data_IF_121734205686
#
_entry.id   IF_121734205686
#
_cell.length_a   1.000
_cell.length_b   1.000
_cell.length_c   1.000
_cell.angle_alpha   90.00
_cell.angle_beta   90.00
_cell.angle_gamma   90.00
#
_symmetry.space_group_name_H-M   'P 1'
#
loop_
_entity.id
_entity.type
_entity.pdbx_description
1 polymer ?
#
# COMPACT_ATOMS: atom_id res chain seq x y z
N UNK A 1 11.29 -22.17 -22.29
CA UNK A 1 10.00 -21.13 -21.72
C UNK A 1 9.41 -21.56 -20.70
N UNK A 2 9.37 -21.70 -19.10
CA UNK A 2 8.96 -21.73 -18.64
C UNK A 2 7.49 -21.15 -18.50
N UNK A 3 6.21 -22.23 -17.89
CA UNK A 3 5.16 -21.80 -18.13
C UNK A 3 4.64 -21.17 -16.96
N UNK A 4 2.68 -20.74 -17.01
CA UNK A 4 1.82 -19.91 -16.32
C UNK A 4 1.91 -20.39 -15.06
N UNK A 5 2.34 -20.15 -14.15
CA UNK A 5 2.09 -20.68 -12.67
C UNK A 5 0.42 -19.89 -12.33
N UNK A 6 -0.36 -20.58 -12.69
CA UNK A 6 -1.97 -20.65 -11.98
C UNK A 6 -2.22 -22.10 -11.47
N UNK A 7 -1.41 -22.47 -10.45
CA UNK A 7 -1.78 -23.12 -9.07
C UNK A 7 -2.84 -22.28 -7.92
N UNK A 8 -3.11 -21.38 -8.71
CA UNK A 8 -4.08 -21.19 -7.26
C UNK A 8 -5.75 -21.71 -7.09
N UNK A 9 -5.49 -22.66 -6.28
CA UNK A 9 -6.99 -23.49 -5.71
C UNK A 9 -7.41 -22.65 -4.86
N UNK A 10 -8.80 -22.27 -5.37
CA UNK A 10 -9.14 -21.33 -4.78
C UNK A 10 -9.54 -20.89 -3.34
N UNK A 11 -8.57 -20.76 -2.36
CA UNK A 11 -9.66 -20.34 -1.13
C UNK A 11 -10.50 -19.94 -0.66
N UNK A 12 -11.17 -20.73 -0.06
CA UNK A 12 -12.50 -20.38 0.42
C UNK A 12 -13.14 -18.89 1.04
N UNK A 13 -11.44 -17.77 1.24
CA UNK A 13 -11.91 -17.04 1.75
C UNK A 13 -12.81 -16.23 0.94
N UNK A 14 -13.99 -16.26 0.84
CA UNK A 14 -14.90 -15.54 -0.02
C UNK A 14 -14.93 -13.96 0.16
N UNK A 15 -13.92 -13.30 -0.53
CA UNK A 15 -14.26 -11.70 -0.66
C UNK A 15 -13.39 -11.05 0.07
N UNK A 16 -12.27 -11.82 0.86
CA UNK A 16 -11.30 -11.18 1.68
C UNK A 16 -10.20 -10.05 0.60
N UNK A 17 -10.90 -10.00 -0.73
CA UNK A 17 -9.44 -9.31 -1.65
C UNK A 17 -9.82 -7.75 -1.67
N UNK A 18 -10.84 -7.75 -1.18
CA UNK A 18 -11.77 -6.13 -0.73
C UNK A 18 -10.99 -5.74 0.21
N UNK A 19 -11.12 -6.40 1.52
CA UNK A 19 -11.00 -6.20 2.85
C UNK A 19 -9.30 -6.09 2.45
N UNK A 20 -8.15 -6.81 1.49
CA UNK A 20 -6.93 -6.88 1.61
C UNK A 20 -6.59 -5.26 1.27
N UNK A 21 -7.41 -5.00 -0.33
CA UNK A 21 -6.99 -3.75 -0.45
C UNK A 21 -7.31 -2.37 0.23
N UNK A 22 -8.63 -2.37 0.84
CA UNK A 22 -8.47 -1.35 1.63
C UNK A 22 -7.47 -1.40 2.86
N UNK A 23 -7.30 -2.50 3.46
CA UNK A 23 -5.86 -2.70 4.16
C UNK A 23 -4.70 -1.98 4.16
N UNK A 24 -4.54 -1.80 2.81
CA UNK A 24 -3.38 -1.80 1.82
C UNK A 24 -3.31 0.14 2.06
N UNK A 25 -4.72 -0.20 1.71
CA UNK A 25 -4.32 1.84 1.72
C UNK A 25 -4.58 2.29 3.04
N UNK A 26 -5.10 1.91 4.35
CA UNK A 26 -5.16 2.11 5.27
C UNK A 26 -6.37 2.51 5.66
N UNK A 27 -6.90 2.35 5.04
CA UNK A 27 -8.90 2.88 5.48
C UNK A 27 -9.73 1.90 5.95
N UNK A 28 -8.86 0.53 6.53
CA UNK A 28 -10.16 0.06 7.71
C UNK A 28 -9.47 0.30 9.00
N UNK A 29 -10.33 0.23 10.05
CA UNK A 29 -10.24 0.36 11.32
C UNK A 29 -9.91 -0.51 11.89
N UNK A 30 -8.60 -0.45 12.82
CA UNK A 30 -7.74 -1.09 13.97
C UNK A 30 -8.80 -2.48 14.10
N UNK A 31 -9.24 -3.02 14.51
CA UNK A 31 -10.45 -4.22 14.83
C UNK A 31 -10.30 -4.90 14.01
N UNK A 32 -10.46 -4.54 12.45
CA UNK A 32 -10.02 -4.98 11.20
C UNK A 32 -8.79 -5.42 10.69
N UNK A 33 -8.05 -4.57 10.85
CA UNK A 33 -6.63 -5.17 10.83
C UNK A 33 -6.38 -6.14 11.65
N UNK A 34 -6.63 -6.18 12.73
CA UNK A 34 -6.13 -6.86 13.55
C UNK A 34 -6.59 -9.03 12.99
N UNK A 35 -7.57 -8.63 12.46
CA UNK A 35 -8.67 -10.02 11.82
C UNK A 35 -8.08 -10.00 10.49
N UNK A 36 -7.53 -9.20 9.84
CA UNK A 36 -6.79 -9.71 8.56
C UNK A 36 -5.51 -10.21 9.18
N UNK A 37 -4.72 -9.16 10.28
CA UNK A 37 -3.11 -10.00 9.81
C UNK A 37 -3.34 -11.37 10.64
N UNK A 38 -4.18 -11.72 11.81
CA UNK A 38 -4.53 -13.23 12.15
C UNK A 38 -4.84 -14.28 10.97
N UNK A 39 -5.61 -13.54 10.08
CA UNK A 39 -6.04 -14.57 9.11
C UNK A 39 -4.85 -14.86 7.80
N UNK A 40 -4.13 -13.62 7.49
CA UNK A 40 -2.48 -13.82 6.36
C UNK A 40 -1.94 -14.83 7.77
N UNK A 41 -1.57 -14.53 8.68
CA UNK A 41 -0.69 -15.50 9.52
C UNK A 41 -1.43 -17.50 8.98
N UNK A 42 -2.07 -17.25 8.95
CA UNK A 42 -2.84 -18.51 9.13
C UNK A 42 -3.97 -19.30 7.50
N UNK A 43 -3.52 -18.44 6.58
CA UNK A 43 -3.57 -18.63 5.24
C UNK A 43 -2.65 -18.40 3.88
N UNK A 44 -1.88 -19.01 3.45
CA UNK A 44 -1.18 -18.76 2.77
C UNK A 44 -1.33 -18.69 1.48
N UNK A 45 -2.77 -18.80 0.57
CA UNK A 45 -3.52 -18.33 -0.44
C UNK A 45 -3.63 -16.90 -0.22
N UNK A 46 -4.17 -16.08 0.44
CA UNK A 46 -4.19 -14.69 0.98
C UNK A 46 -3.25 -14.09 1.72
N UNK A 47 -1.98 -14.49 2.01
CA UNK A 47 -0.52 -14.27 2.26
C UNK A 47 -0.03 -14.06 0.42
N UNK A 48 -0.50 -14.55 -0.25
CA UNK A 48 0.21 -14.58 -1.80
C UNK A 48 -0.99 -13.21 -2.41
N UNK A 49 -2.25 -13.63 -2.26
CA UNK A 49 -2.99 -11.91 -3.04
C UNK A 49 -2.29 -11.09 -2.23
N UNK A 50 -2.27 -10.83 -0.86
CA UNK A 50 -1.68 -9.46 -0.39
C UNK A 50 -0.12 -9.51 -1.00
N UNK A 51 0.64 -10.23 -1.04
CA UNK A 51 2.13 -9.94 -2.12
C UNK A 51 1.95 -9.32 -3.27
N UNK A 52 0.68 -10.15 -3.66
CA UNK A 52 0.57 -9.42 -5.14
C UNK A 52 -0.12 -8.29 -5.80
N UNK A 53 -1.29 -8.08 -4.26
CA UNK A 53 -1.72 -6.59 -4.37
C UNK A 53 -0.50 -5.43 -3.84
N UNK A 54 0.11 -5.55 -2.99
CA UNK A 54 1.59 -4.46 -2.60
C UNK A 54 2.39 -4.78 -3.65
N UNK A 55 2.94 -5.65 -4.18
CA UNK A 55 3.50 -5.10 -5.09
C UNK A 55 2.74 -4.49 -6.63
N UNK A 56 1.82 -4.61 -6.84
CA UNK A 56 1.34 -3.98 -7.60
C UNK A 56 0.77 -2.05 -7.16
N UNK A 57 0.73 -2.13 -6.17
CA UNK A 57 1.05 -0.56 -5.68
C UNK A 57 2.08 -0.10 -5.74
N UNK A 58 3.01 -1.12 -5.20
CA UNK A 58 4.43 -0.44 -5.66
C UNK A 58 5.09 -0.14 -6.68
N UNK A 59 4.80 -0.93 -7.45
CA UNK A 59 4.68 -0.53 -8.77
C UNK A 59 4.00 1.04 -9.66
N UNK A 60 3.27 0.83 -9.08
CA UNK A 60 1.98 2.25 -9.69
C UNK A 60 3.11 3.33 -8.90
N UNK A 61 3.26 3.15 -7.27
CA UNK A 61 4.29 4.53 -7.20
C UNK A 61 5.34 4.89 -7.58
N UNK A 62 6.05 3.46 -8.16
CA UNK A 62 7.26 4.08 -8.81
C UNK A 62 7.26 4.71 -10.10
N UNK A 63 5.82 4.56 -10.73
CA UNK A 63 5.63 5.30 -11.74
C UNK A 63 4.96 6.25 -11.77
N UNK A 64 4.41 6.88 -10.37
CA UNK A 64 4.51 8.44 -9.96
C UNK A 64 5.62 9.26 -9.51
N UNK A 65 6.68 8.49 -9.07
CA UNK A 65 7.97 8.50 -8.64
C UNK A 65 8.75 9.46 -9.47
N UNK A 66 8.76 9.63 -10.67
CA UNK A 66 9.44 10.50 -11.59
C UNK A 66 9.33 11.90 -11.03
N UNK A 67 10.64 12.06 -11.31
CA UNK A 67 10.66 13.71 -10.29
C UNK A 67 9.82 14.89 -10.46
N UNK A 68 8.55 15.09 -10.12
CA UNK A 68 8.00 16.31 -10.76
C UNK A 68 8.95 17.52 -10.15
N UNK A 69 9.28 18.43 -10.82
CA UNK A 69 10.06 19.46 -10.55
C UNK A 69 9.24 20.37 -9.56
N UNK A 70 9.49 20.31 -8.65
CA UNK A 70 8.51 21.74 -8.26
C UNK A 70 8.66 22.60 -8.12
N UNK A 71 7.73 23.61 -8.95
CA UNK A 71 7.90 24.78 -8.87
C UNK A 71 8.85 26.09 -8.14
N UNK A 72 10.01 26.42 -8.58
CA UNK A 72 10.70 26.82 -7.64
C UNK A 72 10.04 27.82 -6.53
N UNK A 73 9.30 28.62 -6.85
CA UNK A 73 7.91 29.33 -5.24
C UNK A 73 7.07 28.60 -4.91
N UNK A 74 7.06 27.41 -5.39
CA UNK A 74 5.89 26.61 -4.59
C UNK A 74 7.04 26.12 -3.51
N UNK A 75 8.09 25.71 -3.81
CA UNK A 75 9.07 25.19 -2.70
C UNK A 75 9.49 26.40 -1.59
N UNK A 76 9.72 27.65 -2.76
CA UNK A 76 10.20 28.70 -1.64
C UNK A 76 9.08 29.14 -0.22
N UNK A 77 7.82 28.92 -1.29
CA UNK A 77 6.86 29.11 -0.14
C UNK A 77 7.02 28.23 1.30
N UNK A 78 6.40 27.02 0.76
CA UNK A 78 6.61 25.84 1.67
C UNK A 78 7.47 26.04 2.59
N UNK A 79 8.88 26.02 2.45
CA UNK A 79 10.06 26.21 3.51
C UNK A 79 10.11 27.39 4.19
N UNK A 80 9.94 28.91 3.66
CA UNK A 80 8.97 30.00 4.13
C UNK A 80 8.36 29.35 5.60
N UNK A 81 7.22 28.35 5.20
CA UNK A 81 5.69 28.76 6.03
C UNK A 81 6.50 27.86 7.71
N UNK A 82 7.35 26.51 7.12
CA UNK A 82 7.53 25.96 7.66
C UNK A 82 8.88 26.08 8.63
N UNK A 83 9.54 27.09 8.22
CA UNK A 83 10.55 27.82 8.99
C UNK A 83 10.16 28.57 10.05
N UNK A 84 8.69 29.57 9.66
CA UNK A 84 8.21 30.38 10.60
C UNK A 84 7.17 29.29 11.72
N UNK A 85 6.76 28.00 11.46
CA UNK A 85 6.13 27.60 12.48
C UNK A 85 7.08 26.20 13.11
N UNK A 86 8.20 26.64 12.61
CA UNK A 86 9.40 26.09 13.20
C UNK A 86 10.01 26.92 14.53
N UNK A 87 10.09 27.80 15.21
CA UNK A 87 10.63 28.58 15.73
C UNK A 87 12.17 27.47 16.63
N UNK A 88 13.28 27.73 16.25
CA UNK A 88 14.45 26.64 17.09
C UNK A 88 14.21 26.86 18.24
N UNK A 89 14.26 25.56 18.89
CA UNK A 89 14.97 25.87 20.20
C UNK A 89 13.77 25.61 21.33
#
# INVERSE_FOLDING_TARGET
>A
MPEPHTDHTPCRCGGLSIQLSAYLDGELPADLCRQIESHLSNCPDCQVIFDTLGRTVQIVRSLGDAPQLLPADVEARLLARLMRDNPQG
#
